data_IF_940174060209
#
_entry.id   IF_940174060209
#
_cell.length_a   1.000
_cell.length_b   1.000
_cell.length_c   1.000
_cell.angle_alpha   90.00
_cell.angle_beta   90.00
_cell.angle_gamma   90.00
#
_symmetry.space_group_name_H-M   'P 1'
#
loop_
_entity.id
_entity.type
_entity.pdbx_description
1 polymer ?
#
# COMPACT_ATOMS: atom_id res chain seq x y z
N UNK A 1 40.42 33.56 11.13
CA UNK A 1 41.23 32.74 11.34
C UNK A 1 42.52 32.50 9.89
N UNK A 2 41.84 32.67 8.91
CA UNK A 2 42.23 32.52 7.42
C UNK A 2 43.06 33.38 7.30
N UNK A 3 43.16 34.96 7.87
CA UNK A 3 44.04 36.37 7.86
C UNK A 3 44.99 36.66 8.67
N UNK A 4 45.40 35.50 9.32
CA UNK A 4 46.56 35.43 10.75
C UNK A 4 47.43 34.97 9.57
N UNK A 5 48.54 36.25 10.04
CA UNK A 5 50.28 36.65 9.40
C UNK A 5 50.78 35.32 8.96
N UNK A 6 50.74 34.62 10.38
CA UNK A 6 51.31 33.40 10.28
C UNK A 6 51.06 31.81 9.89
N UNK A 7 49.59 31.82 9.52
CA UNK A 7 49.20 30.72 9.06
C UNK A 7 49.13 30.86 7.59
N UNK A 8 48.85 32.19 6.51
CA UNK A 8 49.25 31.90 5.09
C UNK A 8 50.37 32.19 4.43
N UNK A 9 51.50 31.24 5.22
CA UNK A 9 52.30 30.40 3.81
C UNK A 9 52.20 29.51 4.20
N UNK A 10 51.27 28.70 5.62
CA UNK A 10 50.77 27.40 5.09
C UNK A 10 49.52 27.10 4.26
N UNK A 11 48.72 28.40 4.30
CA UNK A 11 47.47 28.03 3.51
C UNK A 11 47.70 27.56 1.70
N UNK A 12 47.13 26.29 2.10
CA UNK A 12 47.35 26.25 0.22
C UNK A 12 46.09 27.09 -0.60
N UNK A 13 45.21 27.16 -0.05
CA UNK A 13 43.73 28.25 -0.58
C UNK A 13 43.55 29.10 0.52
N UNK A 14 42.22 30.22 0.54
CA UNK A 14 41.40 30.62 1.59
C UNK A 14 40.31 29.97 1.58
N UNK A 15 40.18 28.82 0.77
CA UNK A 15 39.00 28.71 0.92
C UNK A 15 38.42 27.65 2.29
N UNK A 16 37.17 27.39 2.37
CA UNK A 16 36.30 26.69 3.71
C UNK A 16 36.16 25.20 2.94
N UNK A 17 36.50 24.71 3.53
CA UNK A 17 36.18 23.03 2.77
C UNK A 17 35.50 22.38 3.40
N UNK A 18 34.62 21.66 3.13
CA UNK A 18 33.66 20.53 3.66
C UNK A 18 33.97 19.03 3.82
N UNK A 19 34.56 18.55 4.70
CA UNK A 19 34.72 17.31 5.02
C UNK A 19 33.80 16.58 6.14
N UNK A 20 33.27 15.35 6.09
CA UNK A 20 32.80 14.80 6.98
C UNK A 20 31.77 15.27 7.59
N UNK A 21 31.19 16.39 7.23
CA UNK A 21 30.25 17.16 8.21
C UNK A 21 30.89 18.44 8.48
N UNK A 22 32.57 18.67 8.50
CA UNK A 22 32.74 19.59 9.17
C UNK A 22 33.64 20.92 8.12
N UNK A 23 33.70 21.61 8.37
CA UNK A 23 34.09 22.78 7.75
C UNK A 23 35.63 22.81 8.19
N UNK A 24 36.16 23.05 7.33
CA UNK A 24 38.00 23.07 7.59
C UNK A 24 38.95 23.87 6.67
N UNK A 25 40.04 23.64 7.25
CA UNK A 25 41.15 24.26 5.82
C UNK A 25 41.72 23.60 5.60
N UNK A 26 42.85 23.93 4.54
CA UNK A 26 43.59 23.36 3.83
C UNK A 26 45.06 23.59 3.68
N UNK A 27 45.92 23.13 4.26
CA UNK A 27 47.07 23.55 4.97
C UNK A 27 47.80 22.55 4.57
N UNK A 28 50.17 22.96 4.19
CA UNK A 28 50.62 22.44 3.93
C UNK A 28 51.22 21.84 5.13
N UNK A 29 52.19 21.09 5.33
CA UNK A 29 53.31 19.92 6.24
C UNK A 29 53.89 21.35 7.01
N UNK A 30 54.18 21.12 8.26
CA UNK A 30 54.80 22.01 9.29
C UNK A 30 53.88 23.22 9.60
N UNK A 31 52.40 23.29 9.36
CA UNK A 31 51.71 24.14 9.94
C UNK A 31 51.51 23.97 11.55
N UNK A 32 51.72 22.94 12.39
CA UNK A 32 51.75 23.07 13.52
C UNK A 32 52.72 23.90 14.35
N UNK A 33 53.65 24.61 14.33
CA UNK A 33 54.06 25.70 14.72
C UNK A 33 53.35 27.24 14.78
N UNK A 34 52.60 26.94 13.64
CA UNK A 34 51.95 28.40 13.57
C UNK A 34 50.38 28.21 13.82
N UNK A 35 49.72 26.93 13.97
CA UNK A 35 48.28 26.44 14.60
C UNK A 35 48.32 25.43 15.27
N UNK A 36 47.57 24.94 16.78
CA UNK A 36 47.43 23.76 17.04
C UNK A 36 46.07 23.61 16.33
N UNK A 37 46.21 22.47 15.37
CA UNK A 37 44.78 21.67 15.25
C UNK A 37 44.69 20.17 15.21
N UNK A 38 43.27 19.66 14.82
CA UNK A 38 43.21 18.33 14.40
C UNK A 38 43.34 18.20 13.34
N UNK A 39 43.98 16.73 12.59
CA UNK A 39 43.91 17.09 10.88
C UNK A 39 42.45 15.46 10.88
N UNK A 40 41.98 16.26 10.41
CA UNK A 40 40.41 15.34 9.81
C UNK A 40 40.33 14.73 8.67
N UNK A 41 41.92 14.69 7.58
CA UNK A 41 41.76 14.02 6.21
C UNK A 41 42.93 14.64 5.88
N UNK A 42 43.12 14.12 4.99
CA UNK A 42 44.34 14.44 3.68
C UNK A 42 43.74 14.41 2.54
N UNK A 43 44.02 15.55 1.50
CA UNK A 43 43.89 15.44 -0.26
C UNK A 43 44.41 14.65 -0.81
N UNK A 44 44.17 14.27 -2.00
CA UNK A 44 44.83 14.23 -2.67
C UNK A 44 46.37 14.04 -3.28
N UNK A 45 46.69 15.53 -3.47
CA UNK A 45 47.85 16.28 -3.21
C UNK A 45 48.86 16.52 -2.33
N UNK A 46 47.93 15.69 -0.82
CA UNK A 46 49.04 15.43 0.00
C UNK A 46 48.72 16.83 1.44
N UNK A 47 48.14 17.41 0.72
CA UNK A 47 47.50 18.31 1.82
C UNK A 47 47.03 18.06 2.70
N UNK A 48 46.88 18.79 3.72
CA UNK A 48 45.77 18.60 5.23
C UNK A 48 44.61 19.05 5.56
N UNK A 49 43.77 18.32 5.77
CA UNK A 49 42.43 19.22 6.28
C UNK A 49 42.58 19.07 7.88
N UNK A 50 42.38 20.16 8.06
CA UNK A 50 42.66 20.76 9.69
C UNK A 50 41.40 21.37 10.29
N UNK A 51 41.20 21.06 11.38
CA UNK A 51 40.22 21.83 12.03
C UNK A 51 41.44 22.85 13.29
N UNK A 52 40.78 23.80 13.77
CA UNK A 52 41.66 24.88 14.38
C UNK A 52 40.97 24.31 16.39
N UNK A 53 41.90 24.34 17.38
CA UNK A 53 41.64 23.62 18.56
C UNK A 53 40.40 24.67 18.80
N UNK A 54 40.93 25.86 18.66
CA UNK A 54 40.09 27.07 19.26
C UNK A 54 38.58 27.52 19.02
N UNK A 55 38.29 26.06 17.69
CA UNK A 55 36.64 26.05 17.53
C UNK A 55 36.16 24.55 18.05
N UNK A 56 36.99 23.82 18.44
CA UNK A 56 36.49 22.69 18.74
C UNK A 56 35.51 22.43 19.93
N UNK A 57 35.88 23.25 21.05
CA UNK A 57 34.83 23.02 22.02
C UNK A 57 33.38 23.68 21.38
N UNK A 58 33.66 25.07 20.22
CA UNK A 58 31.96 24.92 19.57
C UNK A 58 31.49 24.26 18.71
N UNK A 59 32.55 23.29 18.33
CA UNK A 59 31.99 22.40 17.36
C UNK A 59 31.36 20.85 18.21
N UNK A 60 31.93 20.73 19.47
CA UNK A 60 31.45 19.72 20.67
C UNK A 60 29.48 19.85 21.26
N UNK A 61 30.14 21.57 21.46
CA UNK A 61 28.94 22.44 21.86
C UNK A 61 27.61 21.95 21.08
N UNK A 62 27.80 22.37 19.44
CA UNK A 62 26.91 22.04 18.29
C UNK A 62 26.15 20.49 18.63
N UNK A 63 27.28 19.63 18.68
CA UNK A 63 26.77 18.21 18.57
C UNK A 63 26.02 17.93 19.57
N UNK A 64 26.33 18.26 20.93
CA UNK A 64 25.39 18.11 22.26
C UNK A 64 24.22 18.90 21.96
N UNK A 65 24.44 19.58 21.65
CA UNK A 65 22.79 20.83 21.54
C UNK A 65 22.05 20.08 20.10
N UNK A 66 22.51 19.06 19.16
CA UNK A 66 21.75 18.62 18.64
C UNK A 66 21.52 17.52 18.96
N UNK A 67 22.19 16.63 19.64
CA UNK A 67 21.82 15.11 20.39
C UNK A 67 20.40 15.31 20.87
N UNK A 68 20.92 16.59 22.16
CA UNK A 68 19.51 17.07 23.14
C UNK A 68 18.31 17.03 22.54
N UNK A 69 18.31 18.16 21.09
CA UNK A 69 17.20 18.18 20.27
C UNK A 69 16.76 17.04 19.94
N UNK A 70 17.35 16.55 19.44
CA UNK A 70 17.03 14.85 19.29
C UNK A 70 16.07 14.41 20.31
N UNK A 71 16.63 14.16 21.72
CA UNK A 71 16.03 13.41 22.82
C UNK A 71 14.93 13.80 23.16
N UNK A 72 14.84 15.14 22.88
CA UNK A 72 13.54 15.98 23.05
C UNK A 72 12.27 15.97 22.17
N UNK A 73 12.28 16.12 21.46
CA UNK A 73 11.69 15.16 20.33
C UNK A 73 11.40 13.80 20.14
N UNK A 74 12.19 12.99 20.75
CA UNK A 74 11.90 11.56 20.39
C UNK A 74 10.69 11.45 21.72
N UNK A 75 10.95 12.26 22.63
CA UNK A 75 10.31 12.45 24.31
C UNK A 75 8.76 12.76 23.94
N UNK A 76 9.03 13.85 22.96
CA UNK A 76 7.78 14.36 22.55
C UNK A 76 6.27 13.54 21.48
N UNK A 77 7.35 12.54 20.97
CA UNK A 77 6.78 11.68 20.00
C UNK A 77 6.37 10.67 20.85
N UNK A 78 7.11 10.12 21.75
CA UNK A 78 6.98 9.13 22.34
C UNK A 78 5.48 9.29 23.86
N UNK A 79 5.66 10.32 24.00
CA UNK A 79 4.20 11.09 24.79
C UNK A 79 3.02 11.07 24.04
N UNK A 80 3.18 11.56 22.56
CA UNK A 80 2.23 11.71 21.67
C UNK A 80 1.90 10.37 21.23
N UNK A 81 2.81 9.42 20.87
CA UNK A 81 2.15 8.32 20.62
C UNK A 81 1.52 7.40 21.64
N UNK A 82 1.88 7.63 22.88
CA UNK A 82 0.76 6.90 23.78
C UNK A 82 -0.39 7.55 24.70
N UNK A 83 -0.38 8.85 23.84
CA UNK A 83 -1.68 9.44 23.91
C UNK A 83 -2.65 8.78 22.78
N UNK A 84 -1.98 8.68 21.87
CA UNK A 84 -2.88 8.42 20.87
C UNK A 84 -3.04 6.89 20.87
N UNK A 85 -2.27 6.12 21.22
CA UNK A 85 -2.13 4.91 21.36
C UNK A 85 -3.82 4.03 22.24
N UNK A 86 -4.12 5.24 23.24
CA UNK A 86 -5.61 4.68 23.91
C UNK A 86 -6.51 4.79 23.26
N UNK A 87 -6.50 5.11 22.01
CA UNK A 87 -7.62 5.00 21.38
C UNK A 87 -7.37 4.58 19.95
N UNK A 88 -6.46 3.22 20.26
CA UNK A 88 -5.97 2.28 18.74
C UNK A 88 -6.87 1.72 18.38
N UNK A 89 -7.56 0.81 19.58
CA UNK A 89 -9.03 0.30 19.50
C UNK A 89 -10.03 0.55 18.86
N UNK A 90 -10.21 2.06 19.30
CA UNK A 90 -11.18 2.29 18.50
C UNK A 90 -11.27 3.20 16.89
N UNK A 91 -9.64 3.37 16.75
CA UNK A 91 -9.71 3.94 15.13
C UNK A 91 -9.49 2.25 14.52
N UNK A 92 -9.44 1.17 15.00
CA UNK A 92 -9.18 -0.17 14.19
C UNK A 92 -10.24 -0.50 13.93
N UNK A 93 -11.89 -0.09 15.18
CA UNK A 93 -13.15 -0.55 14.86
C UNK A 93 -13.32 0.66 13.55
N UNK A 94 -13.29 1.86 14.08
CA UNK A 94 -13.51 3.11 12.74
C UNK A 94 -13.08 2.07 11.22
N UNK A 95 -11.88 1.64 11.07
CA UNK A 95 -11.39 1.25 9.97
C UNK A 95 -12.21 0.08 9.45
N UNK A 96 -12.55 -0.90 10.45
CA UNK A 96 -13.39 -2.19 9.77
C UNK A 96 -14.56 -1.64 9.26
N UNK A 97 -15.35 -0.78 10.01
CA UNK A 97 -16.38 -0.44 9.80
C UNK A 97 -16.64 0.70 8.64
N UNK A 98 -15.57 1.25 8.22
CA UNK A 98 -15.04 2.00 6.89
C UNK A 98 -15.01 1.11 5.93
N UNK A 99 -14.55 0.21 5.98
CA UNK A 99 -13.89 -0.92 4.74
C UNK A 99 -15.39 -1.71 4.76
N UNK A 100 -16.09 -1.97 5.53
CA UNK A 100 -17.89 -2.81 5.22
C UNK A 100 -18.69 -1.40 4.26
N UNK A 101 -18.50 -0.31 4.75
CA UNK A 101 -19.53 0.36 4.24
C UNK A 101 -18.80 0.87 2.46
N UNK A 102 -17.55 1.03 2.68
CA UNK A 102 -17.10 0.88 1.26
C UNK A 102 -17.33 -0.04 0.58
N UNK A 103 -17.41 -1.53 1.07
CA UNK A 103 -17.64 -2.88 0.12
C UNK A 103 -19.27 -2.88 0.02
N UNK A 104 -20.27 -2.06 0.37
CA UNK A 104 -21.74 -1.60 0.15
C UNK A 104 -21.56 -0.93 -0.50
N UNK A 105 -20.91 0.51 -0.42
CA UNK A 105 -21.27 1.71 -1.97
C UNK A 105 -20.61 1.28 -3.14
N UNK A 106 -19.59 0.74 -3.20
CA UNK A 106 -18.82 -0.15 -4.13
C UNK A 106 -20.00 -1.03 -4.91
N UNK A 107 -20.62 -2.02 -4.02
CA UNK A 107 -21.74 -3.01 -4.63
C UNK A 107 -23.08 -1.77 -5.26
N UNK A 108 -23.41 -1.00 -4.89
CA UNK A 108 -24.03 -0.14 -5.02
C UNK A 108 -24.20 0.70 -6.24
N UNK A 109 -22.96 1.17 -6.50
CA UNK A 109 -22.55 1.88 -7.60
C UNK A 109 -22.05 1.36 -8.71
N UNK A 110 -21.58 0.05 -8.35
CA UNK A 110 -21.36 -1.33 -9.37
C UNK A 110 -22.81 -1.68 -10.28
N UNK A 111 -23.82 -1.81 -9.29
CA UNK A 111 -24.99 -2.27 -9.54
C UNK A 111 -25.73 -0.87 -10.89
N UNK A 112 -25.46 0.22 -10.74
CA UNK A 112 -26.08 1.33 -11.18
C UNK A 112 -25.66 1.50 -11.94
N UNK A 113 -24.10 1.19 -12.56
CA UNK A 113 -23.29 2.01 -13.23
C UNK A 113 -23.86 0.59 -14.76
N UNK A 114 -23.91 -0.62 -14.19
CA UNK A 114 -24.35 -1.44 -15.21
C UNK A 114 -25.90 -2.43 -15.56
N UNK A 115 -26.79 -1.46 -14.85
CA UNK A 115 -28.23 -2.11 -14.35
C UNK A 115 -28.02 -2.89 -13.81
N UNK A 116 -27.36 -3.61 -12.96
CA UNK A 116 -27.72 -4.77 -11.90
C UNK A 116 -28.85 -5.27 -11.03
N UNK A 117 -28.98 -6.30 -10.60
CA UNK A 117 -29.69 -6.79 -9.95
C UNK A 117 -29.62 -7.15 -8.67
N UNK A 118 -30.03 -6.79 -7.47
CA UNK A 118 -29.66 -7.84 -6.18
C UNK A 118 -30.58 -8.99 -6.41
N UNK A 119 -30.24 -10.33 -6.03
CA UNK A 119 -30.93 -11.07 -5.60
C UNK A 119 -30.17 -12.00 -4.81
N UNK A 120 -31.55 -11.71 -3.50
CA UNK A 120 -30.86 -12.21 -2.29
C UNK A 120 -31.03 -13.89 -2.27
N UNK A 121 -30.81 -15.09 -1.73
CA UNK A 121 -30.81 -15.99 -1.59
C UNK A 121 -32.07 -16.35 -0.30
N UNK A 122 -33.18 -17.28 -1.42
CA UNK A 122 -34.23 -17.74 -0.62
C UNK A 122 -34.15 -18.72 -0.02
N UNK A 123 -34.77 -19.21 0.97
CA UNK A 123 -35.16 -20.25 1.86
C UNK A 123 -35.44 -21.28 1.04
N UNK A 124 -35.85 -21.36 -0.26
CA UNK A 124 -35.97 -22.54 -0.86
C UNK A 124 -34.66 -23.26 -1.41
N UNK A 125 -35.16 -24.56 -2.09
CA UNK A 125 -34.16 -25.00 -3.15
C UNK A 125 -34.23 -24.71 -4.27
N UNK A 126 -34.39 -23.06 -5.06
CA UNK A 126 -34.68 -23.34 -6.42
C UNK A 126 -33.83 -22.37 -7.28
N UNK A 127 -33.22 -22.86 -8.27
CA UNK A 127 -32.66 -21.46 -9.10
C UNK A 127 -33.27 -21.51 -10.13
N UNK A 128 -34.37 -20.53 -10.16
CA UNK A 128 -34.47 -19.60 -11.42
C UNK A 128 -34.01 -18.58 -11.74
N UNK A 129 -33.37 -18.43 -13.08
CA UNK A 129 -33.06 -17.50 -13.74
C UNK A 129 -33.95 -16.62 -15.09
N UNK A 130 -33.58 -15.38 -14.78
CA UNK A 130 -34.35 -14.75 -15.86
C UNK A 130 -33.70 -13.67 -16.89
N UNK A 131 -33.21 -13.98 -17.99
CA UNK A 131 -32.01 -12.79 -18.51
C UNK A 131 -31.09 -12.97 -18.30
N UNK A 132 -30.49 -13.62 -17.34
CA UNK A 132 -29.52 -13.92 -16.45
C UNK A 132 -28.32 -13.56 -17.60
N UNK A 133 -27.35 -12.78 -17.33
CA UNK A 133 -25.84 -12.81 -18.44
C UNK A 133 -24.67 -12.86 -17.73
N UNK A 134 -23.42 -14.03 -18.16
CA UNK A 134 -22.68 -14.27 -17.28
C UNK A 134 -21.38 -12.85 -17.43
N UNK A 135 -21.10 -12.45 -16.03
CA UNK A 135 -20.30 -11.25 -16.16
C UNK A 135 -18.74 -11.26 -17.17
N UNK A 136 -18.43 -12.54 -17.11
CA UNK A 136 -17.31 -12.92 -17.67
C UNK A 136 -17.42 -13.23 -18.90
N UNK A 137 -18.53 -13.17 -19.56
CA UNK A 137 -18.53 -13.06 -20.88
C UNK A 137 -18.48 -12.15 -21.72
N UNK A 138 -17.48 -11.39 -22.40
CA UNK A 138 -17.90 -10.07 -23.19
C UNK A 138 -19.55 -10.68 -24.45
N UNK A 139 -20.10 -9.10 -24.53
CA UNK A 139 -21.80 -9.53 -25.26
C UNK A 139 -22.66 -10.42 -25.12
N UNK A 140 -22.57 -10.99 -23.49
CA UNK A 140 -23.31 -12.07 -22.99
C UNK A 140 -24.68 -12.23 -23.94
N UNK A 141 -24.82 -13.54 -24.69
CA UNK A 141 -26.59 -13.83 -24.78
C UNK A 141 -27.20 -14.32 -23.25
N UNK A 142 -28.35 -13.96 -23.00
CA UNK A 142 -28.94 -14.02 -21.73
C UNK A 142 -29.51 -15.25 -21.75
N UNK A 143 -29.64 -15.67 -20.85
CA UNK A 143 -29.95 -17.07 -20.79
C UNK A 143 -31.11 -17.52 -19.28
N UNK A 144 -32.24 -17.93 -20.04
CA UNK A 144 -33.39 -18.77 -18.80
C UNK A 144 -33.35 -19.85 -18.95
N UNK A 145 -33.03 -20.04 -17.41
CA UNK A 145 -33.12 -21.40 -16.43
C UNK A 145 -34.12 -21.15 -15.42
N UNK A 146 -34.71 -22.91 -15.48
CA UNK A 146 -35.65 -22.95 -14.22
C UNK A 146 -34.87 -24.56 -13.59
N UNK A 147 -34.45 -24.14 -12.53
CA UNK A 147 -34.19 -25.87 -11.58
C UNK A 147 -34.97 -25.91 -10.47
N UNK A 148 -36.01 -26.29 -10.81
CA UNK A 148 -36.97 -26.79 -10.04
C UNK A 148 -36.75 -28.28 -9.69
N UNK A 149 -36.41 -28.83 -9.89
CA UNK A 149 -36.12 -30.47 -9.96
C UNK A 149 -34.44 -30.76 -8.81
N UNK A 150 -34.05 -31.72 -8.39
CA UNK A 150 -33.08 -31.93 -7.67
C UNK A 150 -31.84 -32.61 -9.45
N UNK A 151 -32.47 -32.77 -10.15
CA UNK A 151 -31.46 -32.80 -11.28
C UNK A 151 -31.96 -32.44 -12.34
N UNK A 152 -30.90 -31.95 -13.36
CA UNK A 152 -30.97 -31.29 -14.69
C UNK A 152 -29.86 -32.03 -15.79
N UNK A 153 -30.79 -32.73 -16.89
CA UNK A 153 -29.43 -33.33 -17.74
C UNK A 153 -30.30 -32.12 -19.02
N UNK A 154 -28.22 -32.20 -18.96
CA UNK A 154 -28.46 -31.12 -20.29
C UNK A 154 -27.61 -31.91 -21.51
N UNK A 155 -28.35 -32.42 -22.71
CA UNK A 155 -27.88 -32.58 -23.72
C UNK A 155 -27.32 -31.82 -25.03
N UNK A 156 -26.43 -32.36 -25.60
CA UNK A 156 -26.32 -31.54 -27.03
C UNK A 156 -24.56 -31.47 -27.48
N UNK A 157 -24.36 -31.05 -28.49
CA UNK A 157 -23.25 -30.93 -29.69
C UNK A 157 -22.29 -30.04 -27.96
N UNK A 158 -20.87 -30.39 -28.33
CA UNK A 158 -19.78 -30.32 -27.79
C UNK A 158 -19.82 -28.20 -27.87
N UNK A 159 -19.90 -27.79 -28.59
CA UNK A 159 -19.80 -26.17 -28.71
C UNK A 159 -21.05 -25.61 -28.38
N UNK A 160 -21.79 -26.25 -27.89
CA UNK A 160 -23.27 -25.81 -27.79
C UNK A 160 -23.97 -24.98 -26.39
N UNK A 161 -22.46 -24.73 -25.74
CA UNK A 161 -22.88 -23.38 -25.14
C UNK A 161 -23.08 -24.31 -23.18
N UNK A 162 -22.74 -25.32 -23.67
CA UNK A 162 -23.31 -26.73 -22.26
C UNK A 162 -22.27 -25.97 -20.83
N UNK A 163 -21.09 -26.04 -20.98
CA UNK A 163 -20.42 -25.94 -20.21
C UNK A 163 -20.42 -24.54 -19.43
N UNK A 164 -20.88 -23.70 -20.43
CA UNK A 164 -21.13 -21.71 -19.86
C UNK A 164 -22.41 -21.76 -19.24
N UNK A 165 -23.56 -22.69 -20.31
CA UNK A 165 -24.49 -22.69 -19.27
C UNK A 165 -24.32 -23.30 -17.74
N UNK A 166 -23.60 -24.09 -17.11
CA UNK A 166 -22.93 -24.54 -16.24
C UNK A 166 -22.82 -23.16 -15.12
N UNK A 167 -21.52 -22.89 -15.73
CA UNK A 167 -20.67 -21.86 -15.48
C UNK A 167 -21.61 -20.66 -15.12
N UNK A 168 -22.83 -20.23 -15.76
CA UNK A 168 -23.94 -19.23 -15.40
C UNK A 168 -24.32 -19.37 -14.39
N UNK A 169 -25.05 -20.92 -14.36
CA UNK A 169 -25.70 -21.26 -12.84
C UNK A 169 -25.00 -20.82 -11.65
N UNK A 170 -23.24 -21.82 -11.63
CA UNK A 170 -22.79 -21.63 -10.87
C UNK A 170 -22.66 -20.08 -10.21
N UNK A 171 -22.31 -19.02 -11.43
CA UNK A 171 -21.80 -18.15 -10.89
C UNK A 171 -23.09 -17.10 -10.63
N UNK A 172 -24.07 -17.57 -10.79
CA UNK A 172 -25.22 -16.75 -10.35
C UNK A 172 -25.76 -17.00 -8.98
N UNK A 173 -25.61 -18.66 -8.50
CA UNK A 173 -25.70 -18.89 -7.24
C UNK A 173 -24.61 -18.84 -6.57
N UNK A 174 -22.94 -17.98 -6.75
CA UNK A 174 -21.96 -17.51 -6.04
C UNK A 174 -22.49 -16.36 -5.69
N UNK A 175 -22.92 -15.36 -6.58
CA UNK A 175 -22.87 -13.86 -6.68
C UNK A 175 -24.42 -13.80 -5.99
N UNK A 176 -25.04 -14.16 -5.73
CA UNK A 176 -26.07 -14.18 -4.74
C UNK A 176 -25.68 -14.32 -3.42
N UNK A 177 -25.32 -15.84 -3.37
CA UNK A 177 -24.88 -15.77 -2.10
C UNK A 177 -23.99 -14.98 -1.17
N UNK A 178 -22.82 -14.14 -2.22
CA UNK A 178 -22.29 -13.13 -1.56
C UNK A 178 -22.66 -11.82 -1.99
N UNK A 179 -23.94 -11.49 -2.32
CA UNK A 179 -24.43 -10.48 -2.65
C UNK A 179 -23.57 -9.17 -2.91
N UNK A 180 -23.49 -10.07 -4.71
CA UNK A 180 -23.10 -9.29 -5.72
C UNK A 180 -24.43 -9.13 -6.72
N UNK A 181 -24.45 -7.91 -7.30
CA UNK A 181 -25.46 -7.74 -7.92
C UNK A 181 -24.74 -8.01 -9.42
N UNK A 182 -25.97 -8.91 -10.57
CA UNK A 182 -26.06 -9.09 -11.60
C UNK A 182 -26.84 -8.85 -12.28
N UNK A 183 -26.49 -9.04 -13.98
CA UNK A 183 -27.53 -8.32 -14.70
C UNK A 183 -28.84 -9.90 -15.03
N UNK A 184 -29.99 -9.46 -14.79
CA UNK A 184 -31.12 -10.06 -14.95
C UNK A 184 -31.99 -9.46 -14.49
N UNK A 185 -33.67 -10.36 -14.96
CA UNK A 185 -34.90 -9.97 -14.38
C UNK A 185 -35.23 -9.85 -13.16
N UNK A 186 -35.24 -9.31 -11.95
CA UNK A 186 -35.63 -9.03 -10.75
C UNK A 186 -36.84 -9.83 -10.43
N UNK A 187 -37.89 -9.15 -10.93
CA UNK A 187 -38.98 -9.76 -10.62
C UNK A 187 -39.31 -11.29 -10.55
N UNK A 188 -38.35 -12.09 -11.67
CA UNK A 188 -38.69 -13.57 -12.27
C UNK A 188 -37.36 -14.39 -12.04
N UNK A 189 -36.11 -14.03 -11.42
CA UNK A 189 -35.11 -14.36 -11.19
C UNK A 189 -35.40 -14.82 -9.37
N UNK A 190 -34.84 -16.36 -9.25
CA UNK A 190 -34.84 -16.66 -7.66
C UNK A 190 -34.01 -17.63 -7.66
N UNK A 191 -33.26 -17.45 -6.44
CA UNK A 191 -32.07 -18.21 -6.36
C UNK A 191 -32.14 -18.60 -4.95
N UNK A 192 -32.01 -19.80 -4.76
CA UNK A 192 -31.95 -20.22 -3.46
C UNK A 192 -30.42 -20.52 -2.44
N UNK A 193 -30.37 -20.45 -0.96
CA UNK A 193 -29.61 -20.61 -0.08
C UNK A 193 -28.73 -22.51 -0.67
N UNK A 194 -27.68 -22.13 -0.79
CA UNK A 194 -26.45 -22.97 -0.82
C UNK A 194 -25.46 -23.03 -0.40
N UNK A 195 -25.07 -24.09 0.70
CA UNK A 195 -24.45 -24.38 1.82
C UNK A 195 -22.57 -24.25 1.19
N UNK A 196 -22.31 -25.18 -0.17
CA UNK A 196 -21.30 -24.97 -0.47
C UNK A 196 -22.09 -25.74 -2.34
N UNK A 197 -20.79 -25.11 -2.96
CA UNK A 197 -20.84 -25.04 -4.64
C UNK A 197 -19.74 -25.96 -5.06
N UNK A 198 -19.75 -27.13 -5.79
CA UNK A 198 -18.85 -27.95 -6.15
C UNK A 198 -18.84 -27.94 -7.24
N UNK A 199 -18.51 -27.98 -8.18
CA UNK A 199 -17.90 -27.92 -9.42
C UNK A 199 -17.04 -28.80 -10.02
N UNK A 200 -17.61 -30.16 -10.73
CA UNK A 200 -16.68 -31.25 -11.56
C UNK A 200 -16.25 -30.55 -13.27
N UNK A 201 -15.80 -29.93 -13.47
CA UNK A 201 -15.96 -29.39 -14.66
C UNK A 201 -14.48 -29.66 -15.00
N UNK A 202 -14.36 -31.20 -15.66
CA UNK A 202 -13.30 -31.78 -16.45
C UNK A 202 -13.25 -31.08 -17.88
N UNK A 203 -12.49 -29.99 -18.30
CA UNK A 203 -11.87 -29.42 -19.64
C UNK A 203 -11.29 -30.15 -20.04
N UNK A 204 -11.46 -31.05 -21.62
CA UNK A 204 -10.50 -32.12 -21.80
C UNK A 204 -9.64 -31.26 -22.57
N UNK A 205 -9.26 -29.93 -22.55
CA UNK A 205 -8.27 -29.25 -23.95
C UNK A 205 -6.66 -28.83 -22.82
#
# INVERSE_FOLDING_TARGET
MAHSSNLKDYLVDTQVHFLNGEETLMVRGGFNKAIKASVLGRSSGGFFYILPQSISHLKERESTLLSRKEEVIYRYCQNFSATMHKHYLFMRYINREYDKFDHYQARVLFARAFDYNFILPSKQKVVKLDGFCHPAIENPKPVNINLDKSVMLVTGVNAGGKTMLLKSLLSAVYMSKNLLPFKCNEEKTEVGHFKSIEAVIDDPQ
#
